data_IF_942219148130
#
_entry.id   IF_942219148130
#
_cell.length_a   1.000
_cell.length_b   1.000
_cell.length_c   1.000
_cell.angle_alpha   90.00
_cell.angle_beta   90.00
_cell.angle_gamma   90.00
#
_symmetry.space_group_name_H-M   'P 1'
#
loop_
_entity.id
_entity.type
_entity.pdbx_description
1 polymer ?
#
# COMPACT_ATOMS: atom_id res chain seq x y z
N UNK A 1 16.32 3.31 0.59
CA UNK A 1 14.52 2.73 1.68
C UNK A 1 14.85 1.10 1.80
N UNK A 2 15.40 0.23 0.67
CA UNK A 2 15.28 -1.16 0.97
C UNK A 2 16.08 -1.52 2.49
N UNK A 3 16.96 -1.26 2.70
CA UNK A 3 17.45 -1.55 3.51
C UNK A 3 16.93 -1.48 5.57
N UNK A 4 16.10 -0.39 5.52
CA UNK A 4 15.20 -0.54 6.89
C UNK A 4 13.95 -1.42 6.81
N UNK A 5 13.41 -1.75 5.72
CA UNK A 5 12.67 -2.53 6.04
C UNK A 5 12.94 -4.33 5.84
N UNK A 6 13.61 -5.03 5.72
CA UNK A 6 14.07 -5.86 5.87
C UNK A 6 15.27 -6.45 7.58
N UNK A 7 15.57 -5.05 7.85
CA UNK A 7 15.55 -4.94 9.43
C UNK A 7 14.39 -5.26 10.40
N UNK A 8 13.21 -4.82 9.85
CA UNK A 8 12.13 -5.24 11.11
C UNK A 8 11.00 -6.18 10.74
N UNK A 9 11.21 -7.26 9.83
CA UNK A 9 10.45 -8.54 9.60
C UNK A 9 11.82 -9.31 10.87
N UNK A 10 12.61 -9.39 10.56
CA UNK A 10 13.89 -10.13 11.33
C UNK A 10 13.59 -10.34 12.89
N UNK A 11 13.16 -9.05 13.46
CA UNK A 11 13.01 -9.09 14.66
C UNK A 11 11.87 -8.98 15.18
N UNK A 12 10.45 -8.87 14.17
CA UNK A 12 9.38 -9.22 14.79
C UNK A 12 8.86 -10.53 14.46
N UNK A 13 9.96 -11.24 13.76
CA UNK A 13 9.60 -12.88 13.68
C UNK A 13 10.74 -13.73 14.75
N UNK A 14 11.54 -12.76 15.01
CA UNK A 14 13.04 -13.70 15.81
C UNK A 14 14.28 -14.37 14.63
N UNK A 15 13.89 -14.40 13.49
CA UNK A 15 14.68 -14.50 11.97
C UNK A 15 16.35 -14.07 13.05
N UNK A 16 17.12 -14.71 12.70
CA UNK A 16 18.50 -14.47 12.48
C UNK A 16 18.50 -13.62 10.91
N UNK A 17 20.32 -12.54 11.52
CA UNK A 17 20.31 -11.68 10.47
C UNK A 17 21.55 -12.80 10.04
N UNK A 18 21.49 -12.48 8.60
CA UNK A 18 21.81 -13.60 7.45
C UNK A 18 23.22 -12.95 6.83
N UNK A 19 24.11 -13.48 6.97
CA UNK A 19 25.21 -13.21 6.35
C UNK A 19 25.50 -13.47 4.63
N UNK A 20 24.66 -13.70 4.15
CA UNK A 20 24.32 -13.71 2.93
C UNK A 20 22.94 -13.40 2.19
N UNK A 21 22.70 -13.21 0.98
CA UNK A 21 21.43 -12.80 0.14
C UNK A 21 20.98 -13.93 -0.17
N UNK A 22 19.30 -13.70 -0.12
CA UNK A 22 18.82 -14.96 -0.49
C UNK A 22 18.64 -13.99 -1.92
N UNK A 23 19.31 -14.47 -2.97
CA UNK A 23 18.91 -14.84 -4.40
C UNK A 23 18.22 -15.19 -4.87
N UNK A 24 16.98 -15.26 -4.25
CA UNK A 24 15.43 -15.75 -5.22
C UNK A 24 14.51 -14.42 -4.75
N UNK A 25 15.28 -13.94 -3.70
CA UNK A 25 14.30 -12.84 -3.72
C UNK A 25 14.95 -11.44 -3.79
N UNK A 26 16.10 -11.66 -4.85
CA UNK A 26 16.62 -10.22 -5.54
C UNK A 26 16.47 -10.65 -7.07
N UNK A 27 15.19 -11.89 -7.54
CA UNK A 27 14.51 -12.06 -8.69
C UNK A 27 13.32 -11.29 -8.54
N UNK A 28 12.69 -11.24 -7.29
CA UNK A 28 11.90 -10.57 -7.39
C UNK A 28 11.60 -8.99 -7.22
N UNK A 29 10.91 -8.33 -7.94
CA UNK A 29 10.40 -6.83 -8.16
C UNK A 29 9.21 -6.23 -7.44
N UNK A 30 9.46 -5.36 -6.46
CA UNK A 30 8.06 -4.70 -6.00
C UNK A 30 7.80 -3.01 -6.45
N UNK A 31 6.59 -3.36 -6.78
CA UNK A 31 5.95 -1.90 -7.57
C UNK A 31 4.70 -1.71 -5.92
N UNK A 32 5.02 -0.31 -5.17
CA UNK A 32 3.91 -0.34 -4.23
C UNK A 32 3.67 0.92 -4.40
N UNK A 33 2.68 1.23 -4.23
CA UNK A 33 1.46 2.06 -4.29
C UNK A 33 1.19 2.72 -3.40
N UNK A 34 1.19 4.07 -2.31
CA UNK A 34 1.46 4.17 -0.68
C UNK A 34 -0.42 5.44 -1.31
N UNK A 35 -0.87 5.04 0.24
CA UNK A 35 -2.20 5.85 0.50
C UNK A 35 -2.30 5.89 2.10
N UNK A 36 -3.10 6.84 2.30
CA UNK A 36 -2.98 7.05 3.76
C UNK A 36 -4.77 7.23 3.97
N UNK A 37 -5.05 6.85 5.51
CA UNK A 37 -6.49 6.94 5.89
C UNK A 37 -6.81 8.12 5.93
N UNK A 38 -5.97 9.39 6.12
CA UNK A 38 -6.49 10.54 6.61
C UNK A 38 -6.60 11.27 5.42
N UNK A 39 -7.88 11.60 4.94
CA UNK A 39 -8.38 12.36 3.85
C UNK A 39 -7.93 13.77 3.72
N UNK A 40 -7.55 14.60 4.53
CA UNK A 40 -6.77 15.94 4.24
C UNK A 40 -5.23 15.72 4.44
N UNK A 41 -4.49 14.94 3.78
CA UNK A 41 -3.10 14.79 3.88
C UNK A 41 -2.43 15.40 3.25
N UNK A 42 -1.56 16.12 2.88
CA UNK A 42 -0.64 16.91 2.37
C UNK A 42 0.68 16.72 2.36
N UNK A 43 0.71 15.55 3.32
CA UNK A 43 2.37 14.90 3.98
C UNK A 43 2.45 13.61 3.64
N UNK A 44 2.06 13.01 2.81
CA UNK A 44 2.25 11.65 2.52
C UNK A 44 3.73 11.36 2.14
N UNK A 45 3.77 12.51 1.24
CA UNK A 45 5.39 11.94 0.89
C UNK A 45 5.74 13.77 1.25
N UNK A 46 6.60 13.80 2.11
CA UNK A 46 7.70 14.76 2.69
C UNK A 46 8.74 14.59 1.60
N UNK A 47 9.10 16.03 0.64
CA UNK A 47 9.85 16.05 0.25
C UNK A 47 10.47 17.64 1.43
N UNK A 48 11.49 17.49 1.92
CA UNK A 48 12.42 18.62 2.99
C UNK A 48 13.11 18.89 1.84
N UNK A 49 12.42 20.13 1.63
CA UNK A 49 13.29 21.09 0.95
C UNK A 49 12.30 22.56 0.12
N UNK A 50 12.87 23.69 0.51
CA UNK A 50 12.49 24.67 0.17
C UNK A 50 13.29 25.36 -1.19
N UNK A 51 13.04 24.73 -2.22
CA UNK A 51 13.02 25.22 -3.45
C UNK A 51 12.80 27.08 -3.70
N UNK A 52 13.65 27.61 -3.61
CA UNK A 52 13.63 29.05 -4.00
C UNK A 52 12.67 29.80 -2.78
N UNK A 53 12.95 29.05 -1.72
CA UNK A 53 11.56 29.95 -0.33
C UNK A 53 10.39 29.51 -0.59
N UNK A 54 9.50 28.47 -1.57
CA UNK A 54 8.55 28.48 -1.78
C UNK A 54 8.17 27.54 -1.03
N UNK A 55 6.63 27.67 -0.86
CA UNK A 55 6.58 26.58 0.28
C UNK A 55 5.90 25.31 -0.59
N UNK A 56 5.74 24.35 -0.22
CA UNK A 56 5.62 22.92 -0.89
C UNK A 56 4.15 22.90 -1.17
N UNK A 57 4.10 22.92 -2.58
CA UNK A 57 2.02 22.95 -3.42
C UNK A 57 2.62 20.93 -3.49
N UNK A 58 1.25 20.70 -2.43
CA UNK A 58 0.59 19.89 -2.49
C UNK A 58 -0.82 19.69 -2.51
N UNK A 59 -1.24 18.35 -2.53
CA UNK A 59 -2.83 18.16 -2.70
C UNK A 59 -2.77 16.84 -2.39
N UNK A 60 -4.10 16.54 -1.59
CA UNK A 60 -4.95 15.46 -1.42
C UNK A 60 -5.93 14.65 -1.90
N UNK A 61 -5.86 13.57 -2.79
CA UNK A 61 -6.72 13.15 -3.63
C UNK A 61 -7.67 12.01 -2.77
N UNK A 62 -8.90 12.58 -2.11
CA UNK A 62 -9.77 11.22 -1.27
C UNK A 62 -10.03 10.24 -2.66
N UNK A 63 -10.23 9.15 -2.36
CA UNK A 63 -10.46 8.11 -3.30
C UNK A 63 -11.45 6.92 -2.90
N UNK A 64 -12.53 6.74 -4.05
CA UNK A 64 -13.51 5.57 -3.49
C UNK A 64 -12.42 4.37 -3.77
N UNK A 65 -12.55 3.73 -2.13
CA UNK A 65 -11.54 2.56 -2.39
C UNK A 65 -12.07 1.45 -3.42
N UNK A 66 -13.67 1.35 -3.38
CA UNK A 66 -15.07 0.37 -3.98
C UNK A 66 -14.03 0.05 -5.69
N UNK A 67 -14.44 1.41 -5.76
CA UNK A 67 -13.93 1.87 -7.29
C UNK A 67 -12.72 1.49 -7.83
N UNK A 68 -11.63 1.53 -7.10
CA UNK A 68 -9.94 1.42 -6.94
C UNK A 68 -9.83 -0.12 -6.53
N UNK A 69 -9.66 -0.40 -5.89
CA UNK A 69 -8.99 -1.54 -5.33
C UNK A 69 -10.38 -2.82 -5.07
N UNK A 70 -9.48 -3.93 -4.96
CA UNK A 70 -9.89 -5.32 -5.22
C UNK A 70 -10.70 -4.83 -3.74
N UNK A 71 -11.92 -6.04 -3.54
CA UNK A 71 -12.56 -6.21 -2.84
C UNK A 71 -11.81 -7.10 -1.40
N UNK A 72 -11.72 -8.26 -2.41
CA UNK A 72 -11.80 -9.33 -1.50
C UNK A 72 -9.76 -9.23 -1.25
N UNK A 73 -8.94 -9.55 -0.45
CA UNK A 73 -7.57 -10.04 -0.43
C UNK A 73 -7.30 -11.20 -1.18
N UNK A 74 -6.69 -11.13 -2.10
CA UNK A 74 -5.78 -12.08 -3.28
C UNK A 74 -4.31 -12.03 -2.94
N UNK A 75 -3.94 -12.91 -2.52
CA UNK A 75 -2.14 -13.19 -2.57
C UNK A 75 -1.97 -13.34 -4.19
N UNK A 76 -2.38 -12.99 -5.27
CA UNK A 76 -2.06 -13.13 -6.65
C UNK A 76 -0.74 -12.27 -7.52
N UNK A 77 -0.43 -11.29 -6.27
CA UNK A 77 0.07 -10.20 -6.69
C UNK A 77 1.33 -11.00 -6.28
N UNK A 78 1.69 -12.44 -5.55
CA UNK A 78 2.91 -13.19 -6.10
C UNK A 78 3.08 -13.67 -7.33
N UNK A 79 3.21 -12.92 -8.61
CA UNK A 79 3.01 -13.57 -9.42
C UNK A 79 4.13 -14.07 -9.60
N UNK A 80 4.14 -15.52 -9.61
CA UNK A 80 5.72 -17.03 -10.55
C UNK A 80 6.32 -16.93 -8.93
N UNK A 81 5.55 -17.64 -7.99
CA UNK A 81 6.92 -19.01 -7.50
C UNK A 81 6.14 -20.22 -7.63
N UNK A 82 4.93 -20.78 -8.71
CA UNK A 82 5.01 -21.95 -8.99
C UNK A 82 5.75 -22.14 -9.85
N UNK A 83 7.31 -22.96 -9.94
CA UNK A 83 7.24 -23.90 -11.10
C UNK A 83 6.16 -23.97 -11.85
N UNK A 84 6.69 -24.37 -13.17
CA UNK A 84 5.77 -24.84 -14.34
C UNK A 84 5.97 -26.57 -14.04
N UNK A 85 5.28 -26.93 -12.89
CA UNK A 85 4.83 -28.38 -13.00
C UNK A 85 3.65 -28.92 -12.34
N UNK A 86 3.18 -29.42 -13.75
CA UNK A 86 1.80 -29.46 -13.55
C UNK A 86 0.58 -28.55 -13.82
N UNK A 87 0.33 -28.10 -15.15
CA UNK A 87 -1.00 -27.93 -16.32
C UNK A 87 -1.64 -29.37 -15.78
N UNK A 88 -2.25 -29.63 -14.84
CA UNK A 88 -3.38 -30.20 -15.43
C UNK A 88 -4.16 -29.74 -16.00
N UNK A 89 -4.86 -30.27 -16.93
CA UNK A 89 -5.88 -29.71 -18.21
C UNK A 89 -7.41 -30.00 -17.43
N UNK A 90 -7.96 -28.39 -17.25
CA UNK A 90 -9.28 -28.67 -17.09
C UNK A 90 -9.68 -28.39 -18.35
N UNK A 91 -10.04 -29.10 -19.46
CA UNK A 91 -10.60 -28.66 -20.49
C UNK A 91 -11.87 -27.88 -20.48
N UNK A 92 -11.49 -26.74 -21.53
CA UNK A 92 -12.66 -26.06 -21.90
C UNK A 92 -12.37 -25.24 -22.90
N UNK A 93 -13.23 -26.53 -23.88
CA UNK A 93 -13.15 -26.07 -25.14
C UNK A 93 -14.44 -25.17 -25.74
N UNK A 94 -13.88 -24.43 -26.40
CA UNK A 94 -14.05 -23.46 -28.09
C UNK A 94 -15.07 -22.59 -27.71
N UNK A 95 -14.89 -20.98 -27.70
CA UNK A 95 -15.11 -20.43 -29.11
C UNK A 95 -14.35 -19.60 -29.63
N UNK A 96 -14.18 -19.64 -31.04
CA UNK A 96 -13.10 -18.74 -31.63
C UNK A 96 -13.00 -16.98 -32.00
N UNK A 97 -12.07 -16.50 -31.82
CA UNK A 97 -12.14 -15.08 -33.27
C UNK A 97 -12.82 -14.13 -32.53
N UNK A 98 -12.01 -13.02 -32.05
CA UNK A 98 -12.07 -11.39 -32.44
C UNK A 98 -10.77 -10.90 -31.77
N UNK A 99 -10.16 -10.73 -32.72
CA UNK A 99 -9.68 -9.62 -32.88
C UNK A 99 -8.50 -8.66 -32.10
N UNK A 100 -7.54 -8.26 -32.50
CA UNK A 100 -6.28 -7.02 -31.50
C UNK A 100 -7.10 -5.94 -31.05
N UNK A 101 -7.39 -6.43 -30.18
CA UNK A 101 -6.99 -4.82 -28.85
C UNK A 101 -6.38 -5.57 -27.98
N UNK A 102 -4.77 -4.38 -27.83
CA UNK A 102 -4.36 -4.16 -26.40
C UNK A 102 -4.76 -3.59 -25.78
N UNK A 103 -6.27 -4.29 -24.68
CA UNK A 103 -6.77 -3.96 -23.54
C UNK A 103 -5.61 -4.51 -22.80
N UNK A 104 -4.81 -3.68 -22.47
CA UNK A 104 -4.43 -3.73 -20.36
C UNK A 104 -5.26 -4.14 -19.87
N UNK A 105 -5.26 -5.75 -19.54
CA UNK A 105 -6.20 -5.84 -18.36
C UNK A 105 -6.14 -4.87 -16.99
N UNK A 106 -6.97 -4.71 -16.49
CA UNK A 106 -6.73 -3.07 -15.91
C UNK A 106 -6.59 -4.35 -14.24
N UNK A 107 -5.22 -4.22 -13.85
CA UNK A 107 -4.74 -4.76 -12.85
C UNK A 107 -5.23 -4.28 -11.84
N UNK A 108 -6.43 -4.48 -11.01
CA UNK A 108 -6.89 -4.41 -9.88
C UNK A 108 -6.39 -4.54 -8.48
N UNK A 109 -5.77 -4.08 -7.39
CA UNK A 109 -4.82 -4.33 -6.61
C UNK A 109 -5.74 -4.82 -5.10
N UNK A 110 -5.23 -5.04 -4.47
CA UNK A 110 -5.73 -5.19 -3.09
C UNK A 110 -5.23 -3.69 -1.88
N UNK A 111 -5.94 -3.18 -1.35
CA UNK A 111 -5.52 -2.28 -0.51
C UNK A 111 -4.81 -2.96 0.99
N UNK A 112 -3.67 -2.96 1.81
CA UNK A 112 -3.54 -3.16 2.91
C UNK A 112 -3.38 -2.32 3.92
N UNK A 113 -4.02 -2.23 4.70
CA UNK A 113 -3.14 -1.01 5.86
C UNK A 113 -1.47 -1.60 6.46
N UNK A 114 -0.82 -1.12 7.08
CA UNK A 114 0.84 -1.03 6.86
C UNK A 114 0.65 -1.31 8.53
N UNK A 115 1.51 -2.46 8.91
CA UNK A 115 1.40 -2.74 10.52
C UNK A 115 2.94 -2.03 11.06
N UNK A 116 2.95 -0.96 11.91
CA UNK A 116 3.65 -0.59 12.66
C UNK A 116 4.22 -0.89 13.98
N UNK A 117 5.25 -1.25 13.85
CA UNK A 117 6.62 -2.59 14.82
C UNK A 117 7.15 -1.71 15.52
N UNK A 118 7.22 -1.92 16.99
CA UNK A 118 8.61 -1.42 17.76
C UNK A 118 9.34 -2.55 17.86
N UNK A 119 10.79 -2.41 17.80
CA UNK A 119 11.49 -3.78 17.57
C UNK A 119 11.74 -4.11 19.21
N UNK A 120 11.62 -2.67 20.00
CA UNK A 120 12.10 -2.36 21.80
C UNK A 120 11.26 -2.89 22.70
N UNK A 121 10.06 -2.20 22.54
CA UNK A 121 8.72 -2.54 23.11
C UNK A 121 8.33 -3.74 22.69
N UNK A 122 8.08 -4.58 21.54
CA UNK A 122 7.28 -5.44 21.08
C UNK A 122 6.04 -5.21 20.51
N UNK A 123 5.48 -3.70 20.66
CA UNK A 123 4.46 -3.31 20.37
C UNK A 123 4.29 -3.24 18.29
N UNK A 124 2.97 -3.82 18.33
CA UNK A 124 2.66 -3.78 16.59
C UNK A 124 0.99 -3.41 16.60
N UNK A 125 1.02 -2.35 15.89
CA UNK A 125 -0.44 -1.41 15.43
C UNK A 125 -0.60 -1.56 14.25
N UNK A 126 -1.76 -2.09 13.73
CA UNK A 126 -2.06 -1.79 11.90
C UNK A 126 -2.24 -0.29 11.72
N UNK A 127 -2.21 0.00 10.68
CA UNK A 127 -2.53 1.49 10.38
C UNK A 127 -4.02 2.32 10.27
N UNK A 128 -4.42 3.17 11.62
CA UNK A 128 -5.26 3.26 11.81
C UNK A 128 -5.58 5.11 11.96
N UNK A 129 -7.21 5.55 11.59
CA UNK A 129 -7.13 6.61 11.52
C UNK A 129 -7.00 7.58 13.24
N UNK A 130 -6.92 8.72 13.13
CA UNK A 130 -7.54 9.37 14.39
C UNK A 130 -8.87 9.93 14.65
N UNK A 131 -9.41 9.82 16.27
CA UNK A 131 -11.01 10.41 16.38
C UNK A 131 -11.01 11.99 15.94
N UNK A 132 -9.79 13.26 16.04
CA UNK A 132 -10.08 14.35 15.28
C UNK A 132 -10.34 14.20 13.91
N UNK A 133 -10.29 13.42 12.99
CA UNK A 133 -10.26 12.97 11.83
C UNK A 133 -11.88 12.86 11.94
N UNK A 134 -12.75 12.46 12.19
CA UNK A 134 -14.03 11.98 12.39
C UNK A 134 -14.41 13.21 12.54
N UNK A 135 -14.48 14.00 13.53
CA UNK A 135 -14.97 14.81 14.18
C UNK A 135 -15.01 16.02 12.88
N UNK A 136 -13.85 16.32 12.24
CA UNK A 136 -13.58 17.02 11.18
C UNK A 136 -14.62 16.56 9.96
N UNK A 137 -14.20 15.22 9.65
CA UNK A 137 -15.17 14.63 8.67
C UNK A 137 -16.67 14.86 8.65
N UNK A 138 -16.92 14.62 10.21
CA UNK A 138 -18.96 14.78 10.50
C UNK A 138 -19.05 16.67 10.59
N UNK A 139 -18.56 16.97 11.05
CA UNK A 139 -18.24 18.42 11.39
C UNK A 139 -19.15 18.80 13.07
N UNK A 140 -18.91 17.55 13.67
CA UNK A 140 -19.24 17.45 15.10
C UNK A 140 -18.37 16.34 15.69
N UNK A 141 -18.24 16.35 17.00
CA UNK A 141 -17.46 15.30 17.62
C UNK A 141 -18.65 14.59 18.57
N UNK A 142 -19.98 14.87 18.65
CA UNK A 142 -21.32 13.72 19.28
C UNK A 142 -21.11 13.12 18.13
N UNK A 143 -21.33 11.61 18.62
CA UNK A 143 -21.54 10.62 17.33
C UNK A 143 -21.44 10.10 16.30
N UNK A 144 -19.68 11.01 16.01
CA UNK A 144 -19.01 10.73 14.74
C UNK A 144 -18.64 9.55 14.47
N UNK A 145 -19.03 8.17 14.72
CA UNK A 145 -18.78 6.81 14.76
C UNK A 145 -17.27 6.50 15.11
N UNK A 146 -16.40 7.25 16.27
CA UNK A 146 -15.93 6.90 16.68
C UNK A 146 -15.30 5.59 17.07
N UNK A 147 -16.45 5.68 18.34
CA UNK A 147 -15.87 4.23 19.37
C UNK A 147 -16.22 3.08 18.53
N UNK A 148 -17.43 3.04 17.44
CA UNK A 148 -17.05 1.72 17.46
C UNK A 148 -16.39 1.53 15.95
N UNK A 149 -15.81 2.26 15.42
CA UNK A 149 -14.60 2.16 14.24
C UNK A 149 -13.16 1.75 15.65
N UNK A 150 -13.00 2.31 16.15
CA UNK A 150 -12.04 2.20 17.40
C UNK A 150 -12.47 0.89 18.08
N UNK A 151 -13.23 0.47 18.26
CA UNK A 151 -13.66 -1.33 18.66
C UNK A 151 -13.59 -2.19 17.92
N UNK A 152 -13.75 -2.03 16.47
CA UNK A 152 -13.34 -2.80 15.38
C UNK A 152 -11.90 -2.99 15.07
N UNK A 153 -11.28 -1.73 15.25
CA UNK A 153 -9.65 -2.09 15.25
C UNK A 153 -8.76 -1.98 16.36
N UNK A 154 -9.33 -2.03 17.29
CA UNK A 154 -9.15 -2.90 18.80
C UNK A 154 -8.75 -4.32 18.53
N UNK A 155 -10.26 -5.34 17.78
CA UNK A 155 -10.23 -6.12 17.43
C UNK A 155 -9.31 -6.75 16.69
N UNK A 156 -9.09 -6.25 15.29
CA UNK A 156 -8.09 -5.88 14.43
C UNK A 156 -6.74 -6.29 15.05
N UNK A 157 -6.79 -4.98 16.05
CA UNK A 157 -4.95 -5.44 16.39
C UNK A 157 -4.65 -6.03 17.48
N UNK A 158 -5.46 -6.94 18.17
CA UNK A 158 -5.63 -8.60 19.28
C UNK A 158 -5.64 -9.54 18.05
N UNK A 159 -6.37 -9.93 16.67
CA UNK A 159 -5.94 -10.80 16.04
C UNK A 159 -4.78 -11.04 15.31
N UNK A 160 -3.92 -9.29 14.40
CA UNK A 160 -2.95 -9.04 14.25
C UNK A 160 -1.85 -9.74 15.44
N UNK A 161 -1.87 -9.13 16.37
CA UNK A 161 -0.76 -9.80 17.74
C UNK A 161 -0.91 -11.08 17.81
N UNK A 162 -1.96 -12.19 17.63
CA UNK A 162 -2.01 -13.54 17.90
C UNK A 162 -1.45 -14.48 16.69
N UNK A 163 -2.07 -14.01 15.53
CA UNK A 163 -1.45 -14.19 14.16
C UNK A 163 0.21 -14.23 14.25
N UNK A 164 0.92 -13.03 14.49
CA UNK A 164 2.20 -12.94 14.65
C UNK A 164 2.94 -13.75 15.46
N UNK A 165 1.95 -14.15 16.34
CA UNK A 165 2.63 -14.86 17.77
C UNK A 165 2.72 -16.45 16.93
N UNK A 166 1.62 -16.91 16.02
CA UNK A 166 1.48 -18.31 16.00
C UNK A 166 2.37 -18.10 14.95
N UNK A 167 2.73 -17.21 13.83
CA UNK A 167 3.86 -17.14 12.76
C UNK A 167 5.12 -17.98 13.61
N UNK A 168 5.19 -16.52 14.51
CA UNK A 168 6.54 -16.78 15.15
C UNK A 168 7.23 -18.32 15.93
N UNK A 169 5.94 -19.06 16.77
CA UNK A 169 5.79 -20.30 16.74
C UNK A 169 6.05 -21.07 15.96
N UNK A 170 5.47 -21.28 14.80
CA UNK A 170 5.54 -21.69 13.63
C UNK A 170 7.49 -21.84 12.86
N UNK A 171 7.79 -20.74 12.90
CA UNK A 171 9.36 -20.74 12.51
C UNK A 171 9.99 -21.25 13.39
N UNK A 172 9.60 -20.92 14.81
CA UNK A 172 10.87 -21.85 15.81
C UNK A 172 10.91 -23.13 15.63
N UNK A 173 9.42 -23.98 15.34
CA UNK A 173 9.16 -25.64 14.69
C UNK A 173 10.34 -26.19 13.56
N UNK A 174 9.95 -24.71 12.77
CA UNK A 174 10.74 -25.49 11.32
C UNK A 174 12.79 -25.27 11.72
N UNK A 175 13.53 -25.12 12.67
CA UNK A 175 14.67 -25.01 13.01
C UNK A 175 15.14 -24.73 11.66
N UNK A 176 15.13 -23.22 11.15
CA UNK A 176 15.55 -22.91 10.24
C UNK A 176 16.90 -22.55 10.17
N UNK A 177 17.73 -22.60 11.38
CA UNK A 177 18.98 -22.17 11.86
C UNK A 177 20.01 -23.05 11.35
N UNK A 178 19.09 -23.86 11.12
CA UNK A 178 20.31 -25.69 10.65
C UNK A 178 19.99 -25.66 9.15
N UNK A 179 19.31 -25.60 8.52
CA UNK A 179 18.98 -25.75 7.14
C UNK A 179 18.86 -24.51 6.14
N UNK A 180 19.49 -24.07 5.47
CA UNK A 180 19.67 -23.18 4.32
C UNK A 180 18.64 -22.58 3.58
N UNK A 181 17.72 -24.09 3.10
CA UNK A 181 16.40 -23.74 2.12
C UNK A 181 15.48 -23.34 3.09
N UNK A 182 15.03 -24.05 4.00
CA UNK A 182 14.08 -23.83 4.13
C UNK A 182 13.87 -22.05 5.19
N UNK A 183 14.94 -21.45 5.40
CA UNK A 183 15.39 -20.35 5.78
C UNK A 183 15.11 -19.27 5.09
N UNK A 184 15.44 -19.87 2.99
CA UNK A 184 15.75 -19.11 2.43
C UNK A 184 13.83 -19.47 2.41
N UNK A 185 13.02 -20.41 2.28
CA UNK A 185 11.50 -20.18 1.84
C UNK A 185 10.86 -19.60 2.82
N UNK A 186 11.15 -19.66 3.91
CA UNK A 186 10.68 -18.59 5.14
C UNK A 186 10.41 -17.13 4.53
N UNK A 187 11.65 -16.32 4.56
CA UNK A 187 12.37 -15.33 3.24
C UNK A 187 11.07 -15.14 2.67
N UNK A 188 10.76 -16.09 1.55
CA UNK A 188 10.03 -16.05 0.51
C UNK A 188 8.76 -15.68 0.79
N UNK A 189 8.01 -16.71 1.63
CA UNK A 189 6.63 -16.47 2.28
C UNK A 189 6.28 -15.22 2.93
N UNK A 190 7.22 -14.66 3.68
CA UNK A 190 7.21 -13.48 4.06
C UNK A 190 7.56 -12.53 3.57
N UNK A 191 7.84 -12.34 2.30
CA UNK A 191 8.07 -11.41 1.42
C UNK A 191 7.30 -10.26 1.29
N UNK A 192 5.54 -10.75 0.89
CA UNK A 192 4.86 -9.71 1.21
C UNK A 192 4.69 -8.62 2.65
N UNK A 193 4.68 -9.51 3.51
CA UNK A 193 4.55 -8.98 4.89
C UNK A 193 5.91 -7.72 5.20
N UNK A 194 7.03 -8.29 4.59
CA UNK A 194 7.99 -7.01 4.49
C UNK A 194 7.76 -5.46 4.17
N UNK A 195 6.80 -5.69 3.05
CA UNK A 195 6.32 -4.27 2.36
C UNK A 195 5.32 -3.71 2.85
N UNK A 196 4.15 -4.40 4.23
CA UNK A 196 3.60 -4.40 4.98
C UNK A 196 4.13 -4.07 6.01
N UNK A 197 5.22 -4.25 6.89
CA UNK A 197 5.52 -3.66 8.04
C UNK A 197 6.37 -2.54 7.88
N UNK A 198 6.44 -1.24 9.11
CA UNK A 198 7.06 0.04 9.28
C UNK A 198 7.22 0.35 10.58
N UNK A 199 8.49 0.64 11.18
CA UNK A 199 8.50 1.64 12.53
C UNK A 199 7.53 1.92 12.72
N UNK A 200 7.60 2.18 14.14
CA UNK A 200 6.33 2.77 14.68
C UNK A 200 6.26 4.29 14.91
N UNK A 201 7.61 4.78 14.66
CA UNK A 201 7.45 5.49 14.94
C UNK A 201 7.43 6.73 13.78
N UNK A 202 6.63 6.11 12.83
CA UNK A 202 5.94 6.34 11.20
C UNK A 202 4.73 6.22 11.33
N UNK A 203 4.16 6.04 12.52
CA UNK A 203 2.50 5.75 13.06
C UNK A 203 1.61 6.80 12.34
N UNK A 204 1.96 7.94 12.31
CA UNK A 204 1.08 9.77 11.87
C UNK A 204 0.90 9.75 10.42
N UNK A 205 1.82 8.17 9.71
CA UNK A 205 1.44 8.68 8.34
C UNK A 205 0.34 7.92 7.67
N UNK A 206 -0.39 6.50 9.28
CA UNK A 206 -1.72 5.91 8.62
C UNK A 206 -1.65 5.31 7.24
N UNK A 207 -0.42 4.77 7.02
CA UNK A 207 -0.04 3.91 5.55
C UNK A 207 -1.03 3.01 5.40
N UNK A 208 -1.32 3.02 4.20
CA UNK A 208 -2.16 1.54 3.57
C UNK A 208 -1.26 1.11 1.99
N UNK A 209 -0.71 0.45 1.47
CA UNK A 209 0.03 -0.02 0.54
C UNK A 209 -1.09 -1.02 -0.42
N UNK A 210 -1.05 -0.98 -1.51
CA UNK A 210 -1.02 -1.75 -2.49
C UNK A 210 0.16 -2.27 -2.82
N UNK A 211 0.37 -3.72 -3.07
CA UNK A 211 1.86 -4.58 -3.75
C UNK A 211 1.59 -5.09 -4.89
N UNK A 212 2.47 -4.74 -5.71
CA UNK A 212 3.02 -6.00 -6.53
C UNK A 212 3.98 -6.60 -7.03
N UNK A 213 4.27 -8.05 -6.85
CA UNK A 213 5.46 -8.48 -6.94
C UNK A 213 5.91 -9.42 -7.72
N UNK A 214 6.93 -9.09 -8.71
CA UNK A 214 6.75 -9.44 -10.26
C UNK A 214 8.45 -10.43 -9.86
N UNK A 215 8.84 -10.57 -11.42
CA UNK A 215 9.70 -10.40 -12.09
C UNK A 215 9.65 -9.76 -13.01
N UNK A 216 11.40 -9.34 -13.67
CA UNK A 216 11.36 -7.96 -14.88
C UNK A 216 11.09 -8.94 -16.70
N UNK A 217 10.32 -9.90 -16.56
CA UNK A 217 9.97 -10.49 -17.37
C UNK A 217 8.27 -10.36 -17.98
N UNK A 218 7.72 -9.63 -16.53
CA UNK A 218 6.54 -9.57 -16.57
C UNK A 218 6.13 -7.96 -17.22
N UNK A 219 5.30 -8.81 -18.70
CA UNK A 219 5.04 -8.18 -19.79
C UNK A 219 3.83 -6.65 -18.81
N UNK A 220 3.32 -6.77 -17.59
CA UNK A 220 2.50 -5.37 -17.17
C UNK A 220 4.05 -4.12 -16.97
N UNK A 221 5.36 -4.82 -16.61
CA UNK A 221 6.38 -3.92 -16.20
C UNK A 221 6.48 -2.37 -17.44
N UNK A 222 6.25 -1.41 -17.22
CA UNK A 222 6.51 -1.02 -18.26
C UNK A 222 7.80 0.35 -18.23
N UNK A 223 7.98 0.69 -19.17
CA UNK A 223 9.53 1.54 -18.70
C UNK A 223 9.17 3.36 -19.29
N UNK A 224 9.00 4.18 -18.58
CA UNK A 224 9.00 5.53 -19.45
C UNK A 224 10.71 5.85 -19.41
N UNK A 225 11.01 6.14 -20.68
CA UNK A 225 12.63 6.91 -20.86
C UNK A 225 12.90 7.95 -20.31
N UNK A 226 11.72 8.72 -20.67
CA UNK A 226 11.34 10.61 -20.54
C UNK A 226 11.99 10.57 -19.04
N UNK A 227 10.61 9.97 -18.09
CA UNK A 227 10.92 9.99 -16.87
C UNK A 227 11.88 9.42 -16.66
N UNK A 228 13.02 8.50 -17.09
CA UNK A 228 13.68 7.80 -16.55
C UNK A 228 13.18 6.34 -15.62
N UNK A 229 12.22 6.12 -15.43
CA UNK A 229 11.46 5.26 -14.44
C UNK A 229 10.97 3.94 -14.59
N UNK A 230 10.77 2.96 -13.89
CA UNK A 230 9.85 1.64 -13.94
C UNK A 230 8.78 1.84 -13.41
N UNK A 231 7.08 1.07 -13.99
CA UNK A 231 6.51 0.97 -13.49
C UNK A 231 5.40 0.28 -13.77
N UNK A 232 4.36 0.11 -12.88
CA UNK A 232 3.12 -0.75 -13.69
C UNK A 232 1.87 0.00 -13.27
N UNK A 233 1.40 -0.17 -14.34
CA UNK A 233 -0.48 0.59 -14.05
C UNK A 233 -0.96 -0.50 -13.97
N UNK A 234 -1.82 0.33 -12.54
CA UNK A 234 -2.69 -1.08 -11.86
C UNK A 234 -4.07 -0.29 -12.45
N UNK A 235 -4.36 1.16 -12.16
CA UNK A 235 -6.11 1.51 -12.77
C UNK A 235 -5.81 3.00 -12.65
N UNK A 236 -6.60 3.40 -13.40
CA UNK A 236 -7.20 5.31 -13.28
C UNK A 236 -7.51 5.57 -12.14
N UNK A 237 -6.91 6.50 -11.47
CA UNK A 237 -7.51 7.07 -10.34
C UNK A 237 -8.98 7.85 -10.55
N UNK A 238 -8.74 8.45 -11.87
CA UNK A 238 -10.03 9.64 -11.92
C UNK A 238 -11.23 9.39 -11.77
N UNK A 239 -11.98 7.91 -12.05
CA UNK A 239 -13.20 7.58 -11.67
C UNK A 239 -13.25 7.34 -9.92
N UNK A 240 -12.51 7.77 -9.18
CA UNK A 240 -12.37 7.12 -7.93
C UNK A 240 -12.36 8.37 -7.13
N UNK A 241 -11.90 9.80 -7.87
CA UNK A 241 -11.35 11.12 -7.10
C UNK A 241 -13.18 11.09 -6.40
N UNK A 242 -13.17 11.50 -4.99
CA UNK A 242 -14.12 12.19 -4.49
C UNK A 242 -13.79 13.56 -4.29
N UNK A 243 -12.99 13.58 -3.50
CA UNK A 243 -12.67 14.65 -3.04
C UNK A 243 -11.38 15.37 -3.18
N UNK A 244 -10.78 16.70 -3.95
CA UNK A 244 -9.49 17.18 -3.86
C UNK A 244 -8.99 18.17 -2.60
N UNK A 245 -8.31 18.20 -1.84
CA UNK A 245 -7.66 19.13 -0.62
C UNK A 245 -6.68 19.97 -1.95
N UNK A 246 -6.61 20.77 -1.75
CA UNK A 246 -5.12 21.70 -2.35
C UNK A 246 -4.67 22.49 -0.95
N UNK A 247 -3.23 22.60 -1.24
CA UNK A 247 -2.64 23.21 -0.26
C UNK A 247 -2.22 24.91 -0.85
N UNK A 248 -2.02 26.47 0.22
CA UNK A 248 -1.81 27.37 -0.43
C UNK A 248 -1.45 27.61 -1.83
N UNK A 249 -0.29 26.57 -1.98
CA UNK A 249 0.52 26.45 -3.49
C UNK A 249 -0.10 25.89 -4.23
N UNK A 250 -1.16 25.40 -4.27
CA UNK A 250 -1.83 24.56 -5.05
C UNK A 250 -3.24 25.24 -5.59
N UNK A 251 -3.45 26.71 -4.90
CA UNK A 251 -4.75 27.32 -4.99
C UNK A 251 -5.05 28.38 -6.43
N UNK A 252 -4.28 28.32 -7.14
CA UNK A 252 -3.86 28.91 -8.57
C UNK A 252 -4.79 27.98 -9.64
N UNK A 253 -4.57 26.46 -9.10
CA UNK A 253 -5.26 25.55 -9.76
C UNK A 253 -6.88 25.35 -9.50
N UNK A 254 -7.26 25.81 -8.49
CA UNK A 254 -8.75 26.05 -8.07
C UNK A 254 -9.71 26.06 -8.81
N UNK A 255 -10.07 27.08 -9.81
CA UNK A 255 -10.86 26.74 -10.39
C UNK A 255 -10.92 25.48 -12.11
N UNK A 256 -9.77 25.82 -12.35
CA UNK A 256 -9.14 24.44 -13.50
C UNK A 256 -10.15 22.92 -13.02
N UNK A 257 -9.40 23.02 -11.41
CA UNK A 257 -9.91 21.42 -10.90
C UNK A 257 -11.60 21.65 -10.53
N UNK A 258 -11.98 22.81 -10.36
CA UNK A 258 -13.44 22.69 -10.20
C UNK A 258 -14.17 22.50 -11.35
N UNK A 259 -13.77 23.21 -12.50
CA UNK A 259 -14.20 22.94 -14.05
C UNK A 259 -13.90 21.56 -14.44
N UNK A 260 -12.76 20.98 -14.16
CA UNK A 260 -12.54 19.33 -14.55
C UNK A 260 -13.70 18.77 -13.70
N UNK A 261 -14.01 18.59 -12.62
CA UNK A 261 -14.70 17.96 -11.72
C UNK A 261 -16.21 18.37 -11.95
N UNK A 262 -16.84 18.95 -12.93
CA UNK A 262 -17.87 19.53 -14.03
C UNK A 262 -18.12 18.82 -15.08
N UNK A 263 -17.07 18.86 -15.51
CA UNK A 263 -17.33 18.45 -17.22
C UNK A 263 -16.39 16.81 -16.98
N UNK A 264 -16.29 16.36 -16.51
CA UNK A 264 -15.80 14.51 -16.25
C UNK A 264 -17.08 14.17 -16.45
N UNK A 265 -17.17 12.89 -16.65
CA UNK A 265 -18.21 11.64 -16.26
C UNK A 265 -18.10 11.83 -14.52
N UNK A 266 -17.46 12.04 -13.88
CA UNK A 266 -17.49 11.67 -12.28
C UNK A 266 -17.52 13.17 -12.00
N UNK A 267 -18.54 13.33 -11.08
CA UNK A 267 -18.14 14.95 -9.83
C UNK A 267 -17.30 14.22 -9.16
N UNK A 268 -16.55 15.55 -8.64
CA UNK A 268 -15.80 15.54 -7.16
C UNK A 268 -15.54 16.79 -7.03
N UNK A 269 -15.07 16.93 -5.63
CA UNK A 269 -15.08 18.18 -4.69
C UNK A 269 -14.17 18.55 -4.27
N UNK A 270 -13.89 19.95 -4.79
CA UNK A 270 -12.23 20.87 -4.63
C UNK A 270 -12.37 21.52 -3.42
N UNK A 271 -11.84 21.32 -2.41
CA UNK A 271 -12.09 22.20 -0.76
C UNK A 271 -10.20 22.65 -1.16
N UNK A 272 -10.44 23.48 0.10
CA UNK A 272 -8.69 24.00 0.49
C UNK A 272 -8.48 23.27 1.72
N UNK A 273 -7.35 23.01 1.80
CA UNK A 273 -7.09 22.00 3.32
C UNK A 273 -6.94 23.12 4.61
N UNK A 274 -7.30 22.16 5.64
CA UNK A 274 -7.26 22.83 7.00
C UNK A 274 -5.87 21.91 7.52
N UNK A 275 -4.65 21.85 6.66
CA UNK A 275 -3.53 21.35 7.63
C UNK A 275 -3.02 22.66 8.01
N UNK A 276 -2.56 23.07 9.13
CA UNK A 276 -2.08 24.30 9.61
C UNK A 276 -0.29 24.70 9.11
N UNK A 277 0.58 23.42 8.52
CA UNK A 277 1.49 23.81 8.28
C UNK A 277 1.90 23.66 6.86
N UNK A 278 0.79 24.14 6.13
CA UNK A 278 0.54 24.50 4.67
C UNK A 278 -0.45 25.58 4.17
N UNK A 279 -1.03 25.87 4.88
CA UNK A 279 -1.96 26.60 4.90
C UNK A 279 -1.95 28.19 5.27
#
# INVERSE_FOLDING_TARGET
>A
MTYERSLLIHPLFGLKAKEKQNFQIEKHKSFIGCFTLHHDSLNQFRLYGKENQREASGVSLVLNRSQLFEKESNFIFLAHNVPDSHKESVDLDNSENSQNQQQSSDLKLPLYRCIYFDPDSGLAHVAQREEWTFCREKGSCQDNGWDGYKNEIDSVNKSVRELITDIQKLIQEINSAENSDEAELIDEILLPLRYLIKHYAFKEEQECRTIYITQWNDEKIQLDPNLKRVYVDYQSVLPAIEKIFLSVGALHHESALQYLGQTADQTFIVKRSHNPFRT
#
